data_IF_748635997444
#
_entry.id   IF_748635997444
#
_cell.length_a   1.000
_cell.length_b   1.000
_cell.length_c   1.000
_cell.angle_alpha   90.00
_cell.angle_beta   90.00
_cell.angle_gamma   90.00
#
_symmetry.space_group_name_H-M   'P 1'
#
loop_
_entity.id
_entity.type
_entity.pdbx_description
1 polymer ?
#
# COMPACT_ATOMS: atom_id res chain seq x y z
N UNK A 1 -30.71 19.34 -16.62
CA UNK A 1 -29.60 18.71 -16.01
C UNK A 1 -30.16 18.23 -14.84
N UNK A 2 -29.89 17.39 -14.73
CA UNK A 2 -31.06 16.69 -13.60
C UNK A 2 -30.15 16.51 -12.14
N UNK A 3 -30.40 17.63 -11.22
CA UNK A 3 -30.01 17.83 -9.81
C UNK A 3 -30.39 16.26 -9.21
N UNK A 4 -31.58 15.91 -9.46
CA UNK A 4 -31.85 14.76 -9.20
C UNK A 4 -30.87 12.97 -8.83
N UNK A 5 -30.30 13.30 -10.02
CA UNK A 5 -29.13 12.49 -9.95
C UNK A 5 -27.87 12.94 -9.14
N UNK A 6 -27.30 13.92 -8.66
CA UNK A 6 -26.42 14.51 -8.12
C UNK A 6 -27.31 14.23 -6.84
N UNK A 7 -28.26 14.91 -6.39
CA UNK A 7 -28.43 14.49 -4.36
C UNK A 7 -28.78 12.71 -4.44
N UNK A 8 -28.66 11.99 -5.35
CA UNK A 8 -29.00 10.07 -5.41
C UNK A 8 -27.58 10.32 -5.11
N UNK A 9 -26.65 10.82 -5.70
CA UNK A 9 -25.05 10.03 -5.10
C UNK A 9 -24.89 10.73 -3.86
N UNK A 10 -25.26 11.93 -3.48
CA UNK A 10 -25.14 12.08 -1.42
C UNK A 10 -26.02 11.35 -0.90
N UNK A 11 -27.60 10.47 -1.45
CA UNK A 11 -28.76 10.04 -0.70
C UNK A 11 -28.21 8.66 -0.93
N UNK A 12 -27.57 8.23 -1.69
CA UNK A 12 -27.53 6.50 -2.22
C UNK A 12 -26.54 6.35 -3.09
N UNK A 13 -25.73 6.21 -2.47
CA UNK A 13 -25.06 5.91 -3.51
C UNK A 13 -24.68 4.65 -4.21
N UNK A 14 -25.53 3.70 -3.59
CA UNK A 14 -26.05 2.16 -4.35
C UNK A 14 -26.64 2.23 -5.35
N UNK A 15 -27.66 2.91 -4.83
CA UNK A 15 -28.71 3.10 -6.17
C UNK A 15 -28.38 4.12 -7.19
N UNK A 16 -27.43 5.09 -6.69
CA UNK A 16 -26.81 5.91 -7.75
C UNK A 16 -25.94 5.22 -8.83
N UNK A 17 -25.13 4.45 -8.05
CA UNK A 17 -24.06 3.83 -8.70
C UNK A 17 -24.92 2.80 -9.93
N UNK A 18 -26.16 2.31 -9.80
CA UNK A 18 -26.96 0.64 -10.03
C UNK A 18 -27.28 1.67 -11.43
N UNK A 19 -28.30 2.93 -11.24
CA UNK A 19 -28.63 3.76 -12.33
C UNK A 19 -27.37 4.50 -13.18
N UNK A 20 -26.45 5.05 -12.55
CA UNK A 20 -25.30 4.55 -13.42
C UNK A 20 -24.65 3.62 -14.59
N UNK A 21 -24.73 2.56 -14.13
CA UNK A 21 -24.53 1.18 -14.85
C UNK A 21 -25.12 1.16 -15.72
N UNK A 22 -26.52 1.06 -15.45
CA UNK A 22 -27.66 0.85 -16.53
C UNK A 22 -28.26 2.09 -17.90
N UNK A 23 -27.44 3.22 -17.17
CA UNK A 23 -27.39 4.46 -18.10
C UNK A 23 -26.38 4.13 -18.79
N UNK A 24 -25.22 3.53 -18.83
CA UNK A 24 -23.80 2.95 -19.68
C UNK A 24 -24.22 1.88 -20.23
N UNK A 25 -25.14 0.88 -19.89
CA UNK A 25 -25.58 -0.49 -20.74
C UNK A 25 -26.19 0.00 -21.98
N UNK A 26 -27.23 0.92 -21.51
CA UNK A 26 -28.27 2.03 -22.78
C UNK A 26 -27.88 2.35 -23.65
N UNK A 27 -26.27 2.73 -23.20
CA UNK A 27 -25.90 3.92 -24.56
C UNK A 27 -26.53 5.37 -24.20
N UNK A 28 -27.48 5.50 -23.44
CA UNK A 28 -27.26 7.10 -22.56
C UNK A 28 -26.83 7.40 -21.89
N UNK A 29 -25.57 8.28 -22.47
CA UNK A 29 -24.23 8.82 -22.57
C UNK A 29 -24.82 10.76 -22.03
N UNK A 30 -25.64 10.82 -22.37
CA UNK A 30 -26.45 12.42 -22.29
C UNK A 30 -26.59 12.59 -20.89
N UNK A 31 -27.47 10.92 -20.40
CA UNK A 31 -28.27 11.43 -19.02
C UNK A 31 -27.18 11.03 -18.04
N UNK A 32 -25.75 10.56 -18.05
CA UNK A 32 -24.80 10.42 -17.05
C UNK A 32 -24.03 11.37 -15.75
N UNK A 33 -24.25 10.90 -14.85
CA UNK A 33 -23.70 11.94 -13.88
C UNK A 33 -22.07 11.96 -13.91
N UNK A 34 -21.44 12.72 -15.04
CA UNK A 34 -20.16 12.18 -15.80
C UNK A 34 -19.23 13.15 -14.04
N UNK A 35 -19.82 14.40 -13.62
CA UNK A 35 -19.02 14.70 -12.10
C UNK A 35 -18.67 14.03 -11.37
N UNK A 36 -19.92 13.19 -10.36
CA UNK A 36 -19.28 12.30 -9.34
C UNK A 36 -19.05 10.98 -10.13
N UNK A 37 -19.35 10.43 -11.46
CA UNK A 37 -18.41 9.42 -12.16
C UNK A 37 -17.15 9.79 -12.16
N UNK A 38 -16.54 10.55 -12.72
CA UNK A 38 -14.92 11.21 -12.83
C UNK A 38 -14.78 11.27 -11.12
N UNK A 39 -15.76 11.83 -9.92
CA UNK A 39 -14.84 11.62 -8.61
C UNK A 39 -14.80 10.22 -7.93
N UNK A 40 -15.69 9.35 -8.57
CA UNK A 40 -16.02 7.82 -8.15
C UNK A 40 -14.51 6.99 -8.68
N UNK A 41 -14.05 7.22 -9.92
CA UNK A 41 -13.13 6.52 -10.34
C UNK A 41 -11.48 7.69 -9.73
N UNK A 42 -11.52 8.72 -9.65
CA UNK A 42 -10.36 9.30 -9.28
C UNK A 42 -10.40 8.66 -7.60
N UNK A 43 -10.90 8.64 -7.22
CA UNK A 43 -11.46 7.87 -5.57
C UNK A 43 -10.66 6.50 -5.56
N UNK A 44 -11.09 5.93 -6.86
CA UNK A 44 -10.55 4.42 -6.63
C UNK A 44 -8.96 4.79 -6.87
N UNK A 45 -8.28 5.17 -7.86
CA UNK A 45 -6.76 5.67 -7.62
C UNK A 45 -6.56 5.55 -7.01
N UNK A 46 -6.84 6.96 -6.32
CA UNK A 46 -5.89 7.39 -5.12
C UNK A 46 -6.36 6.53 -4.15
N UNK A 47 -7.79 5.57 -3.80
CA UNK A 47 -7.62 4.79 -2.69
C UNK A 47 -6.61 3.53 -2.73
N UNK A 48 -6.40 3.28 -4.42
CA UNK A 48 -5.10 1.94 -4.37
C UNK A 48 -3.58 2.34 -3.94
N UNK A 49 -3.54 3.60 -4.64
CA UNK A 49 -1.94 3.95 -4.28
C UNK A 49 -1.70 4.41 -2.72
N UNK A 50 -2.88 5.12 -2.18
CA UNK A 50 -2.91 4.88 -0.51
C UNK A 50 -2.52 3.34 0.37
N UNK A 51 -3.02 2.58 -0.74
CA UNK A 51 -3.29 1.36 -0.10
C UNK A 51 -1.59 0.86 -0.27
N UNK A 52 -1.19 1.31 -1.12
CA UNK A 52 0.47 0.49 -1.64
C UNK A 52 1.19 1.22 -0.69
N UNK A 53 0.79 2.66 -0.76
CA UNK A 53 2.05 3.49 -0.16
C UNK A 53 1.64 2.72 1.76
N UNK A 54 0.58 2.55 2.17
CA UNK A 54 0.35 2.65 3.70
C UNK A 54 0.98 0.82 4.05
N UNK A 55 1.03 -0.01 2.87
CA UNK A 55 1.36 -1.56 3.09
C UNK A 55 2.79 -1.44 2.89
N UNK A 56 3.21 -0.49 2.19
CA UNK A 56 4.85 -0.09 2.02
C UNK A 56 5.65 0.15 3.24
N UNK A 57 4.63 1.08 4.25
CA UNK A 57 5.54 1.77 5.57
C UNK A 57 5.10 0.37 6.43
N UNK A 58 4.17 -0.59 6.63
CA UNK A 58 4.33 -1.91 7.52
C UNK A 58 5.17 -2.58 6.68
N UNK A 59 5.12 -3.16 5.64
CA UNK A 59 6.45 -4.01 5.31
C UNK A 59 7.91 -3.23 6.01
N UNK A 60 8.09 -1.74 5.62
CA UNK A 60 9.73 -1.57 5.66
C UNK A 60 9.64 -1.34 7.17
N UNK A 61 8.81 -1.07 8.33
CA UNK A 61 9.01 -1.00 9.32
C UNK A 61 9.21 -2.36 10.21
N UNK A 62 8.22 -3.16 9.95
CA UNK A 62 8.75 -4.74 10.18
C UNK A 62 10.02 -5.57 9.94
N UNK A 63 10.25 -5.05 8.85
CA UNK A 63 11.83 -5.22 7.60
C UNK A 63 13.18 -4.77 9.08
N UNK A 64 12.81 -3.67 9.55
CA UNK A 64 13.71 -2.77 10.30
C UNK A 64 13.42 -3.56 11.64
N UNK A 65 12.45 -3.54 12.25
CA UNK A 65 12.23 -4.24 13.56
C UNK A 65 12.73 -5.47 13.72
N UNK A 66 13.20 -6.35 12.72
CA UNK A 66 13.50 -7.32 12.33
C UNK A 66 14.85 -7.59 12.17
N UNK A 67 15.48 -6.59 11.61
CA UNK A 67 16.84 -6.42 11.86
C UNK A 67 17.86 -5.71 13.04
N UNK A 68 16.84 -4.93 13.37
CA UNK A 68 17.49 -3.66 14.54
C UNK A 68 16.63 -4.53 16.08
N UNK A 69 15.72 -5.41 16.42
CA UNK A 69 15.28 -6.06 17.28
C UNK A 69 15.42 -7.45 17.10
N UNK A 70 15.94 -8.41 16.86
CA UNK A 70 16.42 -9.95 15.96
C UNK A 70 16.15 -10.34 17.68
N UNK A 71 16.30 -10.10 18.65
CA UNK A 71 15.45 -11.08 19.94
C UNK A 71 14.30 -10.96 20.07
N UNK A 72 13.48 -10.32 19.50
CA UNK A 72 12.09 -10.12 19.79
C UNK A 72 11.34 -10.29 18.41
N UNK A 73 12.06 -11.21 17.27
CA UNK A 73 11.75 -11.33 15.95
C UNK A 73 10.27 -12.34 16.52
N UNK A 74 9.46 -12.48 15.59
CA UNK A 74 8.23 -13.12 16.37
C UNK A 74 7.50 -14.08 14.67
N UNK A 75 6.35 -15.22 15.17
CA UNK A 75 5.67 -15.55 14.08
C UNK A 75 4.98 -14.52 12.98
N UNK A 76 4.68 -13.58 14.41
CA UNK A 76 3.47 -12.63 13.12
C UNK A 76 4.26 -11.42 13.20
N UNK A 77 5.78 -11.24 12.94
CA UNK A 77 6.79 -10.24 12.13
C UNK A 77 6.78 -10.70 10.70
N UNK A 78 7.12 -12.48 10.90
CA UNK A 78 7.27 -13.22 9.88
C UNK A 78 5.69 -12.99 9.08
N UNK A 79 4.73 -13.06 9.84
CA UNK A 79 3.46 -13.25 8.96
C UNK A 79 2.95 -11.89 8.50
N UNK A 80 3.49 -10.85 9.31
CA UNK A 80 3.15 -9.71 8.58
C UNK A 80 3.90 -9.12 7.43
N UNK A 81 5.01 -9.52 7.21
CA UNK A 81 6.26 -9.16 6.50
C UNK A 81 5.87 -10.04 4.96
N UNK A 82 5.37 -11.23 5.16
CA UNK A 82 4.66 -11.92 3.85
C UNK A 82 3.27 -11.67 3.68
N UNK A 83 2.45 -11.35 4.37
CA UNK A 83 1.40 -10.91 3.98
C UNK A 83 1.17 -9.26 3.61
N UNK A 84 1.96 -8.42 4.02
CA UNK A 84 2.08 -7.20 2.98
C UNK A 84 3.01 -7.24 1.32
N UNK A 85 4.26 -8.08 1.43
CA UNK A 85 4.49 -8.63 0.66
C UNK A 85 3.55 -9.42 -0.51
N UNK A 86 2.76 -10.25 -0.42
CA UNK A 86 1.56 -11.02 -1.35
C UNK A 86 0.39 -9.54 -1.59
N UNK A 87 0.15 -8.75 -0.67
CA UNK A 87 -0.93 -7.84 -1.05
C UNK A 87 -0.24 -6.81 -2.02
N UNK A 88 1.11 -6.75 -1.35
CA UNK A 88 1.37 -5.34 -2.50
C UNK A 88 1.71 -5.45 -3.89
N UNK A 89 2.06 -7.43 -4.06
CA UNK A 89 2.52 -7.75 -5.63
C UNK A 89 1.48 -8.21 -5.94
N UNK A 90 -0.10 -8.28 -5.23
CA UNK A 90 -1.20 -8.46 -5.95
C UNK A 90 -1.56 -6.95 -6.65
N UNK A 91 -1.37 -6.11 -6.18
CA UNK A 91 -2.00 -4.60 -6.49
C UNK A 91 -1.09 -4.39 -7.75
N UNK A 92 0.43 -4.44 -7.72
CA UNK A 92 1.17 -4.26 -8.74
C UNK A 92 0.83 -5.52 -9.97
N UNK A 93 0.43 -6.74 -9.86
CA UNK A 93 0.07 -7.49 -10.57
C UNK A 93 -1.48 -7.24 -11.70
N UNK A 94 -2.46 -6.50 -10.93
CA UNK A 94 -3.35 -6.13 -11.34
C UNK A 94 -3.40 -4.41 -12.08
N UNK A 95 -2.02 -3.86 -11.70
CA UNK A 95 -1.81 -2.64 -11.93
C UNK A 95 -0.34 -2.78 -12.13
N UNK A 96 0.43 -3.14 -13.13
CA UNK A 96 1.35 -3.21 -13.58
C UNK A 96 2.39 -1.53 -13.66
N UNK A 97 1.56 -0.75 -14.44
CA UNK A 97 2.37 0.75 -14.51
C UNK A 97 2.37 0.99 -13.11
N UNK A 98 2.43 0.57 -11.65
CA UNK A 98 2.89 1.04 -10.71
C UNK A 98 4.44 -0.02 -10.75
N UNK A 99 4.56 -0.75 -11.11
CA UNK A 99 5.67 -1.02 -11.12
C UNK A 99 7.06 -0.38 -10.98
N UNK A 100 7.32 0.61 -11.98
CA UNK A 100 8.24 1.66 -12.27
C UNK A 100 8.31 2.52 -11.16
N UNK A 101 7.22 2.86 -10.51
CA UNK A 101 7.50 3.75 -9.33
C UNK A 101 7.36 3.32 -8.39
N UNK A 102 7.68 2.23 -8.01
CA UNK A 102 7.84 1.47 -6.85
C UNK A 102 8.95 1.98 -5.84
N UNK A 103 9.95 2.27 -6.55
CA UNK A 103 11.10 2.98 -5.82
C UNK A 103 11.09 4.33 -5.00
N UNK A 104 10.05 5.17 -5.98
CA UNK A 104 9.62 6.31 -5.33
C UNK A 104 8.54 6.13 -4.04
N UNK A 105 7.50 4.81 -3.86
CA UNK A 105 7.09 4.52 -3.09
C UNK A 105 7.96 4.18 -1.50
N UNK A 106 9.02 3.50 -1.89
CA UNK A 106 9.90 2.62 -0.75
C UNK A 106 10.02 4.62 0.20
N UNK A 107 10.64 5.31 -1.05
CA UNK A 107 11.32 6.67 -0.53
C UNK A 107 10.30 7.21 0.10
N UNK A 108 9.39 7.56 -0.04
CA UNK A 108 8.24 8.09 0.45
C UNK A 108 7.67 7.58 1.98
N UNK A 109 7.71 6.47 1.42
CA UNK A 109 7.20 5.17 3.20
C UNK A 109 8.40 5.19 4.16
N UNK A 110 9.76 5.21 3.65
CA UNK A 110 11.03 5.12 4.42
C UNK A 110 10.82 5.51 6.24
N UNK A 111 11.03 7.10 5.95
CA UNK A 111 10.62 8.14 6.96
C UNK A 111 9.60 7.63 7.87
N UNK A 112 8.21 7.37 7.50
CA UNK A 112 7.28 6.63 8.37
C UNK A 112 7.86 5.63 9.22
N UNK A 113 8.30 4.37 8.56
CA UNK A 113 8.55 3.19 8.49
C UNK A 113 9.71 3.34 10.01
N UNK A 114 10.35 4.11 9.93
CA UNK A 114 11.33 4.46 10.60
C UNK A 114 11.00 4.77 12.12
N UNK A 115 9.79 5.46 12.15
CA UNK A 115 8.82 6.55 13.49
C UNK A 115 7.82 5.41 13.76
N UNK A 116 7.66 4.55 13.11
CA UNK A 116 6.62 2.95 13.59
C UNK A 116 7.64 2.10 14.20
N UNK A 117 8.53 1.74 13.53
CA UNK A 117 9.89 0.91 14.48
C UNK A 117 10.65 1.12 15.50
N UNK A 118 10.51 2.41 15.50
CA UNK A 118 11.16 3.30 16.82
C UNK A 118 10.17 3.60 17.38
N UNK A 119 9.08 3.45 17.35
CA UNK A 119 7.83 3.78 18.43
C UNK A 119 7.56 1.72 19.22
N UNK A 120 7.48 1.33 18.39
CA UNK A 120 7.22 -0.54 18.46
C UNK A 120 8.32 -1.17 19.39
N UNK A 121 9.52 -0.76 18.45
CA UNK A 121 11.10 -1.27 19.36
C UNK A 121 11.13 -0.30 20.96
N UNK A 122 10.73 0.78 20.93
CA UNK A 122 11.56 1.31 22.20
C UNK A 122 12.70 2.27 21.82
N UNK A 123 13.25 1.64 20.25
CA UNK A 123 14.75 1.86 20.34
C UNK A 123 14.90 3.51 19.38
N UNK A 124 15.85 4.64 19.76
CA UNK A 124 15.94 5.85 19.47
C UNK A 124 15.90 5.69 17.77
N UNK A 125 15.79 6.77 16.96
CA UNK A 125 15.08 6.83 15.71
C UNK A 125 16.46 6.64 15.13
N UNK A 126 17.68 7.14 15.76
CA UNK A 126 18.84 7.33 15.46
C UNK A 126 19.55 6.19 15.08
N UNK A 127 19.26 5.15 15.49
CA UNK A 127 19.59 3.71 15.09
C UNK A 127 19.60 2.99 13.59
N UNK A 128 18.29 3.71 12.98
CA UNK A 128 17.76 3.08 11.57
C UNK A 128 18.69 4.12 11.09
N UNK A 129 19.18 3.45 10.01
CA UNK A 129 19.83 4.26 8.58
C UNK A 129 18.90 5.31 8.34
N UNK A 130 19.39 6.57 7.74
CA UNK A 130 18.64 7.76 7.17
C UNK A 130 18.24 7.33 5.88
N UNK A 131 18.64 6.17 5.35
CA UNK A 131 18.49 5.97 4.25
C UNK A 131 17.93 4.52 4.34
N UNK A 132 16.80 4.08 2.91
CA UNK A 132 16.64 2.27 3.46
C UNK A 132 17.31 1.64 2.83
N UNK A 133 18.08 0.63 4.01
CA UNK A 133 19.07 0.08 3.83
C UNK A 133 18.84 -1.45 3.07
N UNK A 134 17.47 -1.88 2.84
CA UNK A 134 17.11 -2.92 1.38
C UNK A 134 17.00 -2.21 0.42
N UNK A 135 17.43 -3.17 -0.58
CA UNK A 135 16.87 -2.85 -2.03
C UNK A 135 15.77 -3.00 -2.23
N UNK A 136 15.65 -2.64 -3.61
CA UNK A 136 13.87 -3.31 -3.70
C UNK A 136 13.80 -4.69 -3.83
N UNK A 137 14.69 -4.98 -4.54
CA UNK A 137 14.54 -6.55 -4.98
C UNK A 137 14.51 -7.69 -3.77
N UNK A 138 15.30 -7.17 -2.78
CA UNK A 138 15.51 -7.61 -0.94
C UNK A 138 13.89 -7.32 -0.07
N UNK A 139 13.37 -6.11 -0.62
CA UNK A 139 12.06 -5.82 -0.25
C UNK A 139 11.23 -6.78 -0.41
N UNK A 140 10.91 -7.24 -1.71
CA UNK A 140 9.76 -7.98 -2.32
C UNK A 140 10.49 -9.32 -2.35
N UNK A 141 11.87 -10.12 -2.07
CA UNK A 141 11.68 -11.28 -1.73
C UNK A 141 11.20 -11.87 -1.32
N UNK A 142 10.32 -12.93 -1.19
CA UNK A 142 9.67 -13.75 -0.35
C UNK A 142 10.68 -14.29 0.96
N UNK A 143 12.16 -14.93 0.15
CA UNK A 143 12.97 -15.68 1.15
C UNK A 143 14.00 -14.46 2.04
N UNK A 144 13.62 -13.13 1.72
CA UNK A 144 14.62 -12.41 2.46
C UNK A 144 14.37 -12.06 3.74
N UNK A 145 15.22 -12.01 4.72
CA UNK A 145 14.87 -11.33 5.96
C UNK A 145 15.97 -10.65 7.00
N UNK A 146 16.03 -9.52 7.33
CA UNK A 146 17.54 -8.86 7.27
C UNK A 146 18.43 -10.14 8.54
N UNK A 147 19.68 -9.92 8.41
CA UNK A 147 20.61 -10.58 9.16
C UNK A 147 20.63 -12.11 8.98
N UNK A 148 20.17 -12.31 8.25
CA UNK A 148 19.53 -14.42 8.17
C UNK A 148 21.14 -14.71 7.56
N UNK A 149 21.37 -13.92 6.58
CA UNK A 149 22.64 -13.95 5.68
C UNK A 149 23.93 -14.15 6.50
N UNK A 150 23.62 -13.09 7.80
CA UNK A 150 25.07 -12.91 8.35
C UNK A 150 25.51 -14.15 8.88
N UNK A 151 24.40 -14.83 9.86
CA UNK A 151 24.82 -15.61 10.49
C UNK A 151 24.86 -17.06 10.38
N UNK A 152 25.15 -17.52 8.70
CA UNK A 152 25.72 -18.31 7.59
C UNK A 152 27.14 -17.87 7.33
N UNK A 153 27.84 -17.17 7.69
CA UNK A 153 28.95 -16.71 7.46
C UNK A 153 30.09 -16.98 9.14
N UNK A 154 29.77 -17.18 9.56
CA UNK A 154 30.51 -17.98 10.94
C UNK A 154 31.16 -19.45 10.90
N UNK A 155 32.60 -19.46 10.63
CA UNK A 155 32.64 -21.01 10.72
C UNK A 155 32.48 -21.96 11.96
#
# INVERSE_FOLDING_TARGET
>A
MDDHLSDLYESDALIWTETQIALLRAGKFDQLDLENIISELGYQVRKDKRQVAHRMVGLLSHLLKYQYQPQRISKSWIHTIHNHRMKIGGIIKQMPSLAPVLAEYIMDAYPRAVREAALETRLPPSIFPRKCPFSQQQIFDEDFFPGENEKAVEP
#
